data_IF_821869468951
#
_entry.id   IF_821869468951
#
_cell.length_a   1.000
_cell.length_b   1.000
_cell.length_c   1.000
_cell.angle_alpha   90.00
_cell.angle_beta   90.00
_cell.angle_gamma   90.00
#
_symmetry.space_group_name_H-M   'P 1'
#
loop_
_entity.id
_entity.type
_entity.pdbx_description
1 polymer ?
#
# COMPACT_ATOMS: atom_id res chain seq x y z
N UNK A 1 26.68 8.13 -24.65
CA UNK A 1 26.88 7.76 -23.67
C UNK A 1 25.96 8.66 -22.62
N UNK A 2 24.51 9.14 -22.74
CA UNK A 2 24.06 9.66 -22.06
C UNK A 2 22.36 9.49 -21.46
N UNK A 3 21.83 8.27 -22.39
CA UNK A 3 20.86 8.30 -22.48
C UNK A 3 20.12 7.30 -21.45
N UNK A 4 21.36 6.54 -20.35
CA UNK A 4 20.58 5.85 -19.32
C UNK A 4 19.63 6.57 -18.09
N UNK A 5 20.58 7.91 -18.11
CA UNK A 5 19.56 8.42 -17.27
C UNK A 5 18.16 9.34 -17.12
N UNK A 6 18.31 9.18 -18.29
CA UNK A 6 16.77 9.84 -19.04
C UNK A 6 15.50 9.09 -18.40
N UNK A 7 15.52 7.52 -17.77
CA UNK A 7 14.52 7.11 -17.76
C UNK A 7 14.45 7.11 -16.33
N UNK A 8 12.32 7.42 -16.01
CA UNK A 8 12.63 7.43 -14.56
C UNK A 8 12.39 6.25 -14.35
N UNK A 9 12.02 6.08 -12.73
CA UNK A 9 12.06 5.07 -12.34
C UNK A 9 11.12 4.24 -12.26
N UNK A 10 9.73 4.64 -12.67
CA UNK A 10 8.86 4.01 -13.17
C UNK A 10 9.45 2.75 -14.45
N UNK A 11 9.45 3.98 -15.44
CA UNK A 11 10.10 2.97 -16.93
C UNK A 11 11.15 1.92 -16.77
N UNK A 12 11.74 2.53 -15.56
CA UNK A 12 12.67 0.90 -15.87
C UNK A 12 12.53 0.23 -15.14
N UNK A 13 11.53 0.50 -14.01
CA UNK A 13 10.84 -0.64 -13.51
C UNK A 13 9.47 -1.64 -14.52
N UNK A 14 8.81 -1.39 -15.37
CA UNK A 14 8.30 -1.27 -16.21
C UNK A 14 9.59 -2.69 -17.25
N UNK A 15 10.36 -1.71 -17.79
CA UNK A 15 11.21 -2.32 -18.71
C UNK A 15 11.90 -3.85 -17.90
N UNK A 16 12.50 -3.91 -16.45
CA UNK A 16 12.81 -5.00 -15.69
C UNK A 16 11.25 -5.88 -15.74
N UNK A 17 9.72 -6.11 -15.44
CA UNK A 17 8.91 -6.32 -15.66
C UNK A 17 8.80 -7.08 -17.39
N UNK A 18 8.86 -6.59 -18.32
CA UNK A 18 8.80 -6.98 -19.40
C UNK A 18 9.98 -8.04 -19.29
N UNK A 19 11.24 -7.38 -18.98
CA UNK A 19 12.49 -8.72 -19.13
C UNK A 19 12.06 -9.90 -18.10
N UNK A 20 11.47 -9.65 -16.58
CA UNK A 20 11.12 -11.56 -16.20
C UNK A 20 10.05 -12.03 -16.80
N UNK A 21 9.00 -11.35 -17.63
CA UNK A 21 7.43 -12.12 -17.97
C UNK A 21 8.09 -12.92 -19.15
N UNK A 22 8.90 -12.16 -20.14
CA UNK A 22 9.97 -12.86 -21.16
C UNK A 22 10.60 -14.32 -20.67
N UNK A 23 11.82 -13.82 -19.50
CA UNK A 23 12.37 -15.11 -19.45
C UNK A 23 10.85 -15.86 -18.71
N UNK A 24 10.40 -15.94 -18.01
CA UNK A 24 8.97 -16.70 -17.58
C UNK A 24 8.28 -17.62 -18.14
N UNK A 25 8.45 -16.63 -19.78
CA UNK A 25 7.38 -17.37 -21.36
C UNK A 25 8.87 -18.26 -22.13
N UNK A 26 9.70 -18.77 -21.01
CA UNK A 26 11.03 -18.98 -21.76
C UNK A 26 11.53 -18.57 -22.97
N UNK A 27 12.01 -17.46 -22.89
CA UNK A 27 12.66 -16.69 -24.09
C UNK A 27 14.36 -16.66 -23.32
N UNK A 28 15.38 -16.81 -24.48
CA UNK A 28 16.99 -16.54 -23.92
C UNK A 28 17.18 -15.51 -23.58
N UNK A 29 18.06 -14.98 -23.12
CA UNK A 29 18.82 -14.04 -22.73
C UNK A 29 19.08 -13.13 -24.38
N UNK A 30 19.77 -13.37 -25.11
CA UNK A 30 19.83 -12.82 -26.35
C UNK A 30 18.54 -11.96 -26.96
N UNK A 31 17.33 -13.43 -26.80
CA UNK A 31 16.15 -12.56 -27.50
C UNK A 31 15.59 -11.79 -26.52
N UNK A 32 15.51 -11.94 -25.03
CA UNK A 32 15.08 -10.85 -23.99
C UNK A 32 15.69 -9.23 -24.26
N UNK A 33 16.92 -9.28 -24.68
CA UNK A 33 17.97 -8.32 -25.20
C UNK A 33 17.11 -7.61 -26.12
N UNK A 34 17.11 -8.05 -27.14
CA UNK A 34 16.84 -7.89 -28.78
C UNK A 34 15.45 -7.19 -28.63
N UNK A 35 14.41 -7.39 -27.73
CA UNK A 35 12.92 -7.14 -27.38
C UNK A 35 13.16 -5.92 -26.27
N UNK A 36 14.11 -5.96 -25.76
CA UNK A 36 14.10 -4.22 -24.53
C UNK A 36 15.34 -3.30 -25.31
N UNK A 37 16.06 -3.20 -26.37
CA UNK A 37 16.52 -2.81 -27.45
C UNK A 37 15.78 -1.77 -28.29
N UNK A 38 14.28 -2.03 -28.32
CA UNK A 38 13.45 -1.29 -28.63
C UNK A 38 12.85 -0.23 -27.81
N UNK A 39 13.65 0.05 -26.96
CA UNK A 39 12.71 0.54 -25.85
C UNK A 39 14.23 1.52 -25.13
N UNK A 40 15.26 0.99 -24.76
CA UNK A 40 16.47 1.86 -24.46
C UNK A 40 17.83 1.34 -25.10
N UNK A 41 18.53 2.06 -24.72
CA UNK A 41 19.63 1.58 -25.27
C UNK A 41 20.87 0.24 -24.57
N UNK A 42 21.18 -0.43 -25.54
CA UNK A 42 21.60 -2.32 -25.96
C UNK A 42 22.74 -2.00 -24.30
N UNK A 43 23.05 -1.19 -23.63
CA UNK A 43 24.06 -1.50 -22.93
C UNK A 43 23.37 -1.57 -21.08
N UNK A 44 22.13 -0.38 -21.30
CA UNK A 44 20.63 -0.96 -20.65
C UNK A 44 20.10 -1.71 -20.71
N UNK A 45 19.69 -2.38 -21.86
CA UNK A 45 18.81 -3.45 -22.01
C UNK A 45 19.76 -4.59 -21.66
N UNK A 46 21.14 -5.07 -21.61
CA UNK A 46 21.88 -5.90 -20.74
C UNK A 46 21.58 -5.92 -19.31
N UNK A 47 21.27 -5.06 -18.96
CA UNK A 47 21.66 -4.33 -17.27
C UNK A 47 20.21 -5.50 -16.75
N UNK A 48 18.70 -4.77 -17.67
CA UNK A 48 18.34 -5.09 -16.92
C UNK A 48 17.16 -6.37 -17.76
N UNK A 49 18.05 -7.38 -18.31
CA UNK A 49 17.96 -8.43 -19.07
C UNK A 49 18.70 -9.40 -17.63
N UNK A 50 19.89 -8.88 -16.93
CA UNK A 50 20.46 -9.46 -15.93
C UNK A 50 19.64 -9.10 -14.43
N UNK A 51 19.59 -8.10 -14.40
CA UNK A 51 18.36 -8.07 -13.25
C UNK A 51 16.85 -8.69 -12.95
N UNK A 52 16.44 -8.78 -14.95
CA UNK A 52 15.30 -9.77 -14.69
C UNK A 52 15.68 -11.33 -14.39
N UNK A 53 16.59 -11.55 -15.36
CA UNK A 53 16.65 -13.39 -14.82
C UNK A 53 17.55 -13.68 -13.24
N UNK A 54 17.48 -12.69 -12.76
CA UNK A 54 18.36 -12.69 -11.16
C UNK A 54 16.86 -12.30 -10.63
N UNK A 55 15.67 -11.86 -10.53
CA UNK A 55 14.79 -11.28 -9.73
C UNK A 55 15.64 -10.75 -8.74
N UNK A 56 16.55 -9.26 -9.33
CA UNK A 56 17.31 -8.64 -8.29
C UNK A 56 16.13 -8.11 -7.51
N UNK A 57 15.33 -7.10 -8.28
CA UNK A 57 14.22 -6.09 -7.70
C UNK A 57 13.70 -6.93 -6.92
N UNK A 58 12.85 -8.02 -7.53
CA UNK A 58 11.87 -8.60 -6.76
C UNK A 58 12.55 -8.89 -5.32
N UNK A 59 13.75 -9.04 -4.80
CA UNK A 59 14.51 -9.36 -3.17
C UNK A 59 14.38 -7.86 -3.26
N UNK A 60 14.85 -6.72 -3.49
CA UNK A 60 14.62 -5.74 -3.34
C UNK A 60 13.39 -4.73 -2.88
N UNK A 61 12.50 -5.32 -3.51
CA UNK A 61 10.90 -4.80 -3.24
C UNK A 61 10.48 -5.66 -1.87
N UNK A 62 11.26 -6.86 -1.86
CA UNK A 62 10.42 -7.46 -0.52
C UNK A 62 11.74 -6.87 0.50
N UNK A 63 12.54 -7.12 0.06
CA UNK A 63 13.30 -6.85 1.49
C UNK A 63 13.16 -5.35 1.94
N UNK A 64 12.18 -4.56 1.58
CA UNK A 64 11.77 -3.12 1.67
C UNK A 64 10.66 -3.24 2.78
N UNK A 65 9.11 -4.13 1.91
CA UNK A 65 7.89 -4.39 2.78
C UNK A 65 8.49 -5.29 4.32
N UNK A 66 9.44 -5.74 4.26
CA UNK A 66 9.77 -6.51 5.21
C UNK A 66 10.48 -5.47 6.44
N UNK A 67 11.77 -4.89 6.12
CA UNK A 67 11.81 -3.58 6.87
C UNK A 67 10.53 -2.86 7.48
N UNK A 68 9.70 -1.82 6.35
CA UNK A 68 8.61 -1.52 7.01
C UNK A 68 7.60 -2.04 8.19
N UNK A 69 7.59 -3.78 7.77
CA UNK A 69 6.86 -5.10 8.29
C UNK A 69 7.73 -4.72 10.34
N UNK A 70 8.81 -4.36 9.96
CA UNK A 70 9.37 -4.13 11.02
C UNK A 70 9.35 -2.91 11.83
N UNK A 71 8.68 -1.80 11.48
CA UNK A 71 8.56 -0.67 11.84
C UNK A 71 9.95 0.08 11.91
N UNK A 72 10.69 0.21 10.71
CA UNK A 72 11.52 0.93 10.39
C UNK A 72 11.29 2.03 9.96
N UNK A 73 11.77 3.53 9.82
CA UNK A 73 11.45 4.66 9.22
C UNK A 73 12.03 4.60 7.72
N UNK A 74 11.12 5.61 6.77
CA UNK A 74 11.91 5.55 5.69
C UNK A 74 13.23 5.77 5.26
N UNK A 75 13.86 6.66 6.28
CA UNK A 75 15.72 6.44 6.12
C UNK A 75 16.37 5.08 6.52
N UNK A 76 15.89 4.75 7.68
CA UNK A 76 16.62 3.53 7.45
C UNK A 76 16.11 2.29 6.68
N UNK A 77 14.99 2.33 5.90
CA UNK A 77 15.00 1.58 4.81
C UNK A 77 15.77 1.49 3.52
N UNK A 78 15.75 3.17 3.31
CA UNK A 78 16.77 3.70 1.48
C UNK A 78 18.27 3.07 2.46
N UNK A 79 18.65 3.19 3.30
CA UNK A 79 20.52 3.05 3.94
C UNK A 79 20.22 1.79 3.82
N UNK A 80 19.40 0.78 4.20
CA UNK A 80 19.37 -0.85 4.19
C UNK A 80 19.56 -1.63 2.80
N UNK A 81 18.88 -0.24 1.28
CA UNK A 81 18.69 -1.17 0.56
C UNK A 81 19.90 -0.89 -0.37
N UNK A 82 20.67 -0.13 0.08
CA UNK A 82 21.71 0.53 -1.30
C UNK A 82 22.99 -0.35 -1.30
N UNK A 83 22.96 -1.72 -0.80
CA UNK A 83 24.13 -2.32 -0.78
C UNK A 83 23.79 -3.42 -1.87
N UNK A 84 22.38 -3.09 -2.02
CA UNK A 84 21.39 -4.07 -3.53
C UNK A 84 21.27 -3.37 -4.51
N UNK A 85 21.21 -2.27 -4.77
CA UNK A 85 20.89 -1.09 -5.54
C UNK A 85 21.70 -0.15 -5.68
N UNK A 86 22.51 0.82 -6.69
CA UNK A 86 23.26 1.59 -6.86
C UNK A 86 22.46 2.85 -7.52
N UNK A 87 21.59 2.82 -8.35
CA UNK A 87 20.23 3.45 -8.76
C UNK A 87 19.25 3.91 -8.11
N UNK A 88 20.13 5.33 -7.26
CA UNK A 88 19.21 5.93 -6.13
C UNK A 88 17.54 5.81 -6.83
N UNK A 89 17.51 5.77 -7.78
CA UNK A 89 15.65 5.89 -8.22
C UNK A 89 15.04 5.24 -7.89
N UNK A 90 15.98 4.30 -8.16
CA UNK A 90 15.14 2.57 -7.69
C UNK A 90 15.01 2.31 -6.34
N UNK A 91 16.13 2.34 -5.90
CA UNK A 91 15.92 2.65 -3.77
C UNK A 91 14.47 2.89 -3.89
N UNK A 92 14.51 4.66 -4.20
CA UNK A 92 13.80 5.37 -3.67
C UNK A 92 12.58 4.97 -3.99
N UNK A 93 12.10 4.36 -5.23
CA UNK A 93 10.94 3.85 -5.67
C UNK A 93 10.58 2.50 -4.74
N UNK A 94 11.73 1.73 -4.36
CA UNK A 94 11.23 0.87 -3.93
C UNK A 94 10.35 1.08 -2.47
N UNK A 95 11.22 2.01 -1.47
CA UNK A 95 11.05 2.46 -0.23
C UNK A 95 9.78 3.24 -0.29
N UNK A 96 9.70 4.25 -1.50
CA UNK A 96 8.20 4.63 -1.12
C UNK A 96 6.93 4.39 -1.43
N UNK A 97 7.05 3.54 -2.34
CA UNK A 97 5.78 2.42 -2.63
C UNK A 97 5.84 1.44 -1.27
N UNK A 98 6.19 1.18 -0.47
CA UNK A 98 6.09 0.74 0.67
C UNK A 98 5.53 1.66 1.85
N UNK A 99 6.09 2.62 1.55
CA UNK A 99 5.95 3.40 2.88
C UNK A 99 4.48 4.33 2.67
N UNK A 100 4.25 4.37 1.00
CA UNK A 100 2.41 4.68 1.17
C UNK A 100 1.92 3.63 1.69
N UNK A 101 1.96 2.41 1.51
CA UNK A 101 1.71 1.18 1.96
C UNK A 101 1.40 1.12 3.89
N UNK A 102 2.51 1.38 4.11
CA UNK A 102 2.26 1.58 5.79
C UNK A 102 1.86 3.08 6.08
N UNK A 103 1.72 4.11 5.44
CA UNK A 103 1.05 4.90 5.92
C UNK A 103 -0.79 4.48 5.83
N UNK A 104 -1.10 4.29 4.69
CA UNK A 104 -2.47 3.93 4.80
C UNK A 104 -2.78 2.65 6.12
N UNK A 105 -1.88 1.72 5.90
CA UNK A 105 -2.00 0.81 7.32
C UNK A 105 -2.08 1.84 8.75
N UNK A 106 -1.03 2.53 8.65
CA UNK A 106 -1.20 3.80 10.32
C UNK A 106 -2.28 4.16 10.47
N UNK A 107 -2.83 5.21 9.07
CA UNK A 107 -4.24 5.90 9.24
C UNK A 107 -5.15 4.77 9.36
N UNK A 108 -5.13 4.04 9.02
CA UNK A 108 -6.64 3.30 9.08
C UNK A 108 -6.66 2.19 10.69
N UNK A 109 -5.30 2.04 11.05
CA UNK A 109 -4.82 1.84 12.85
C UNK A 109 -5.67 2.64 13.25
N UNK A 110 -4.52 4.07 13.36
CA UNK A 110 -5.33 5.08 14.24
C UNK A 110 -6.60 5.82 14.17
N UNK A 111 -7.50 5.89 12.86
CA UNK A 111 -8.91 6.41 12.79
C UNK A 111 -10.05 5.13 12.91
N UNK A 112 -9.37 3.64 12.93
CA UNK A 112 -10.28 2.86 13.33
C UNK A 112 -10.84 2.71 14.70
N UNK A 113 -9.72 3.18 15.68
CA UNK A 113 -10.14 3.38 16.76
C UNK A 113 -11.23 4.19 17.63
N UNK A 114 -10.68 5.53 16.86
CA UNK A 114 -11.37 6.79 16.94
C UNK A 114 -13.12 6.56 16.60
N UNK A 115 -12.83 6.36 15.30
CA UNK A 115 -14.28 5.96 14.67
C UNK A 115 -14.94 5.13 15.15
N UNK A 116 -14.79 3.87 15.54
CA UNK A 116 -15.19 2.79 16.36
C UNK A 116 -15.97 2.94 17.46
N UNK A 117 -14.88 3.90 18.34
CA UNK A 117 -15.39 4.07 19.69
C UNK A 117 -16.29 5.98 19.66
N UNK A 118 -16.14 6.90 18.77
CA UNK A 118 -16.90 7.67 18.56
C UNK A 118 -18.59 7.27 17.78
N UNK A 119 -18.23 6.74 17.38
CA UNK A 119 -19.64 5.92 16.41
C UNK A 119 -20.38 4.47 18.07
N UNK A 120 -19.52 4.12 18.27
CA UNK A 120 -20.53 3.50 19.72
C UNK A 120 -21.16 4.09 20.49
N UNK A 121 -20.42 5.12 21.09
CA UNK A 121 -20.54 6.38 21.53
C UNK A 121 -21.93 7.13 21.28
N UNK A 122 -22.35 7.42 20.06
CA UNK A 122 -23.11 7.99 19.47
C UNK A 122 -24.70 6.75 19.03
N UNK A 123 -24.05 5.89 18.65
CA UNK A 123 -25.25 4.29 18.75
C UNK A 123 -25.89 4.32 20.03
N UNK A 124 -25.03 4.04 21.23
CA UNK A 124 -25.65 4.08 22.31
C UNK A 124 -26.70 5.24 23.14
N UNK A 125 -26.06 6.37 23.03
CA UNK A 125 -26.97 7.97 23.03
C UNK A 125 -28.14 8.26 22.30
N UNK A 126 -28.03 7.67 20.87
CA UNK A 126 -29.32 7.49 20.23
C UNK A 126 -30.04 6.54 20.42
N UNK A 127 -29.58 5.51 21.09
CA UNK A 127 -30.31 4.55 21.71
C UNK A 127 -30.97 4.60 22.40
N UNK A 128 -30.88 5.28 22.98
CA UNK A 128 -31.70 5.89 24.37
C UNK A 128 -32.42 7.36 24.49
N UNK A 129 -31.82 8.32 23.01
CA UNK A 129 -32.53 9.43 22.72
C UNK A 129 -33.83 8.94 22.41
N UNK A 130 -33.39 8.02 20.97
CA UNK A 130 -35.44 7.53 20.35
C UNK A 130 -36.38 7.33 21.33
N UNK A 131 -35.91 6.29 22.41
CA UNK A 131 -37.24 6.10 23.11
C UNK A 131 -38.06 7.54 24.17
N UNK A 132 -36.79 8.40 24.25
CA UNK A 132 -36.83 9.16 25.29
C UNK A 132 -38.05 10.43 24.23
N UNK A 133 -37.69 10.62 22.79
CA UNK A 133 -38.14 11.83 22.32
C UNK A 133 -39.80 11.45 22.00
N UNK A 134 -39.65 9.74 21.54
CA UNK A 134 -40.93 9.26 21.04
C UNK A 134 -41.85 9.31 22.34
N UNK A 135 -41.42 8.87 24.23
CA UNK A 135 -42.30 9.05 25.16
C UNK A 135 -42.41 10.59 25.09
N UNK A 136 -41.73 11.38 25.68
CA UNK A 136 -42.42 12.94 25.95
C UNK A 136 -42.90 13.61 24.67
N UNK A 137 -43.38 12.82 23.44
CA UNK A 137 -44.02 13.23 22.34
C UNK A 137 -43.68 14.32 21.22
N UNK A 138 -42.30 14.72 21.29
CA UNK A 138 -41.34 15.80 20.73
C UNK A 138 -41.54 15.83 19.05
N UNK A 139 -41.33 16.84 18.23
CA UNK A 139 -41.64 17.14 17.01
C UNK A 139 -41.59 15.74 16.28
N UNK A 140 -42.27 15.43 14.87
CA UNK A 140 -41.74 14.96 13.90
C UNK A 140 -40.65 14.77 14.05
N UNK A 141 -40.16 15.71 13.25
CA UNK A 141 -38.77 16.89 12.87
C UNK A 141 -37.53 16.05 14.00
N UNK A 142 -37.86 15.89 15.72
CA UNK A 142 -36.78 15.47 16.24
C UNK A 142 -36.96 14.00 16.07
N UNK A 143 -37.77 13.52 15.82
CA UNK A 143 -37.61 11.95 16.06
C UNK A 143 -36.95 11.69 14.42
N UNK A 144 -37.10 12.34 13.18
CA UNK A 144 -36.52 12.06 12.46
C UNK A 144 -34.89 12.23 12.23
N UNK A 145 -34.43 13.42 13.09
CA UNK A 145 -32.92 14.03 13.07
C UNK A 145 -32.17 12.72 14.06
N UNK A 146 -32.92 12.24 15.62
CA UNK A 146 -32.39 11.37 15.83
C UNK A 146 -32.32 10.10 15.47
N UNK A 147 -32.72 9.27 14.69
CA UNK A 147 -33.17 8.06 13.88
C UNK A 147 -32.26 8.69 12.87
N UNK A 148 -31.46 9.71 12.40
CA UNK A 148 -30.94 9.74 11.57
C UNK A 148 -29.49 9.71 12.27
N UNK A 149 -29.49 10.64 13.39
CA UNK A 149 -27.98 10.77 14.03
C UNK A 149 -27.47 8.74 14.31
N UNK A 150 -28.60 7.80 14.80
CA UNK A 150 -28.53 6.50 15.18
C UNK A 150 -28.12 5.82 13.26
N UNK A 151 -28.69 6.16 12.56
CA UNK A 151 -28.09 5.57 10.99
C UNK A 151 -26.68 5.84 10.94
N UNK A 152 -26.32 7.39 10.93
CA UNK A 152 -24.91 8.00 10.47
C UNK A 152 -23.73 7.26 11.89
N UNK A 153 -24.39 7.32 12.80
CA UNK A 153 -23.41 6.64 14.17
C UNK A 153 -22.99 5.19 13.98
N UNK A 154 -24.33 4.43 13.22
CA UNK A 154 -23.89 3.13 13.17
C UNK A 154 -22.93 2.62 11.74
N UNK A 155 -23.28 3.54 10.57
CA UNK A 155 -22.49 3.71 9.74
C UNK A 155 -21.06 4.04 10.19
N UNK A 156 -20.70 4.93 10.89
CA UNK A 156 -19.33 5.57 11.47
C UNK A 156 -18.58 4.40 11.89
N UNK A 157 -19.24 3.68 12.91
CA UNK A 157 -18.83 2.27 14.07
C UNK A 157 -18.21 1.13 13.00
N UNK A 158 -19.49 1.14 11.80
CA UNK A 158 -19.40 -0.25 11.04
C UNK A 158 -17.76 0.21 10.14
N UNK A 159 -17.87 1.13 9.62
CA UNK A 159 -16.44 1.72 9.16
C UNK A 159 -15.35 1.61 9.60
N UNK A 160 -15.52 1.94 10.76
CA UNK A 160 -14.17 1.94 12.35
C UNK A 160 -13.70 0.05 11.99
N UNK A 161 -14.77 -0.36 11.97
CA UNK A 161 -14.55 -2.20 11.98
C UNK A 161 -14.04 -2.27 10.62
N UNK A 162 -14.42 -1.73 9.82
CA UNK A 162 -13.73 -1.95 8.37
C UNK A 162 -12.79 -1.79 8.09
N UNK A 163 -11.97 -0.41 8.61
CA UNK A 163 -10.78 0.16 8.67
C UNK A 163 -9.67 -0.76 9.75
N UNK A 164 -9.87 -1.55 10.59
CA UNK A 164 -9.19 -2.42 11.50
C UNK A 164 -8.78 -3.58 11.05
N UNK A 165 -10.14 -4.20 10.09
CA UNK A 165 -9.93 -5.16 9.07
C UNK A 165 -8.88 -4.86 7.94
N UNK A 166 -8.99 -4.20 7.35
CA UNK A 166 -7.88 -2.88 6.29
C UNK A 166 -6.43 -3.09 6.76
N UNK A 167 -6.26 -2.51 8.45
CA UNK A 167 -5.05 -2.18 8.66
C UNK A 167 -4.43 -3.66 9.03
N UNK A 168 -5.08 -4.45 9.74
CA UNK A 168 -4.69 -6.04 9.98
C UNK A 168 -4.48 -6.90 8.78
N UNK A 169 -4.64 -6.71 7.66
CA UNK A 169 -4.41 -7.82 6.06
C UNK A 169 -3.11 -6.99 5.91
N UNK A 170 -3.39 -5.60 5.88
CA UNK A 170 -1.58 -4.76 5.03
C UNK A 170 -0.67 -5.27 6.20
N UNK A 171 -0.71 -5.19 7.40
CA UNK A 171 0.36 -6.02 8.47
C UNK A 171 0.54 -7.12 8.36
N UNK A 172 -0.44 -7.82 7.92
CA UNK A 172 0.12 -9.56 7.51
C UNK A 172 0.81 -9.52 6.20
N UNK A 173 0.55 -8.56 5.05
CA UNK A 173 1.23 -9.00 4.05
C UNK A 173 2.48 -8.47 3.82
N UNK A 174 2.74 -7.09 5.15
CA UNK A 174 3.68 -6.84 5.49
C UNK A 174 4.99 -8.05 6.22
N UNK A 175 4.37 -8.44 7.07
CA UNK A 175 4.96 -9.35 7.92
C UNK A 175 5.49 -11.02 7.33
N UNK A 176 4.86 -11.00 6.66
CA UNK A 176 4.82 -12.57 6.19
C UNK A 176 4.38 -13.39 7.33
N UNK A 177 3.56 -12.98 8.03
CA UNK A 177 2.47 -14.01 8.47
C UNK A 177 1.36 -14.79 8.16
N UNK A 178 1.92 -15.79 7.11
CA UNK A 178 0.95 -17.26 6.72
C UNK A 178 0.39 -17.98 8.17
N UNK A 179 -1.05 -17.59 8.26
CA UNK A 179 -1.96 -18.57 8.78
C UNK A 179 -1.80 -19.75 8.18
#
# INVERSE_FOLDING_TARGET
MQQVNSLSAEEKVRLYTVAKDLFNAGKSHPQVIEVLEQFCDSAYAEVIAKKGLHESWDRLFETAKELYGQNKTYLEVVEALKPFENDEAIINFAANLWYEVKTIEMENTVESSSNMMEGLQWVVISAIGIPIVFLLKLSTVSKVLWIAVFIGSLLQYLYGIRQRKIAGRIKKIMTNEQN
#
